data_IF_685861993658
#
_entry.id   IF_685861993658
#
_cell.length_a   1.000
_cell.length_b   1.000
_cell.length_c   1.000
_cell.angle_alpha   90.00
_cell.angle_beta   90.00
_cell.angle_gamma   90.00
#
_symmetry.space_group_name_H-M   'P 1'
#
loop_
_entity.id
_entity.type
_entity.pdbx_description
1 polymer ?
#
# COMPACT_ATOMS: atom_id res chain seq x y z
N UNK A 1 14.60 -9.27 10.64
CA UNK A 1 13.14 -8.28 10.54
C UNK A 1 13.65 -6.37 9.90
N UNK A 2 14.81 -5.88 10.35
CA UNK A 2 15.30 -4.72 10.05
C UNK A 2 15.87 -4.69 8.69
N UNK A 3 16.52 -6.23 8.72
CA UNK A 3 17.48 -6.31 7.44
C UNK A 3 16.25 -6.16 6.36
N UNK A 4 15.79 -6.80 6.39
CA UNK A 4 14.15 -6.75 5.19
C UNK A 4 13.89 -5.45 4.46
N UNK A 5 14.05 -4.78 5.81
CA UNK A 5 12.78 -3.14 5.76
C UNK A 5 13.98 -2.22 4.93
N UNK A 6 15.19 -2.19 5.07
CA UNK A 6 16.21 -1.80 4.88
C UNK A 6 16.57 -2.11 3.31
N UNK A 7 16.42 -3.33 2.97
CA UNK A 7 16.66 -3.66 1.77
C UNK A 7 15.64 -3.47 0.72
N UNK A 8 14.42 -3.46 1.62
CA UNK A 8 13.09 -2.75 0.35
C UNK A 8 13.08 -1.36 0.18
N UNK A 9 13.71 -0.68 1.22
CA UNK A 9 13.71 0.72 1.29
C UNK A 9 14.54 0.85 -0.13
N UNK A 10 15.87 -0.10 -0.22
CA UNK A 10 16.83 0.08 -1.06
C UNK A 10 16.70 0.38 -2.22
N UNK A 11 15.80 -1.35 -2.55
CA UNK A 11 15.27 -1.45 -3.60
C UNK A 11 14.01 -0.18 -4.26
N UNK A 12 13.29 0.51 -3.12
CA UNK A 12 12.43 1.54 -4.10
C UNK A 12 13.29 2.54 -4.01
N UNK A 13 14.66 2.77 -3.87
CA UNK A 13 15.04 3.65 -4.22
C UNK A 13 15.95 3.59 -5.64
N UNK A 14 16.29 2.34 -5.63
CA UNK A 14 16.63 2.02 -7.05
C UNK A 14 15.47 1.79 -8.16
N UNK A 15 14.48 1.66 -8.19
CA UNK A 15 13.47 1.27 -8.78
C UNK A 15 12.53 2.38 -8.65
N UNK A 16 11.95 3.78 -8.10
CA UNK A 16 11.17 4.47 -7.73
C UNK A 16 10.74 5.17 -8.90
N UNK A 17 10.87 4.89 -10.32
CA UNK A 17 10.22 5.32 -11.34
C UNK A 17 8.65 4.28 -11.11
N UNK A 18 9.56 2.95 -12.00
CA UNK A 18 8.67 2.04 -12.34
C UNK A 18 7.68 1.30 -11.23
N UNK A 19 7.96 1.68 -9.84
CA UNK A 19 7.19 1.17 -8.60
C UNK A 19 6.34 2.21 -8.16
N UNK A 20 6.83 3.37 -8.38
CA UNK A 20 5.48 4.72 -8.05
C UNK A 20 4.90 4.49 -9.54
N UNK A 21 4.91 4.20 -10.86
CA UNK A 21 4.12 4.51 -11.84
C UNK A 21 3.38 3.07 -11.49
N UNK A 22 3.25 1.95 -10.83
CA UNK A 22 2.61 0.89 -10.70
C UNK A 22 1.81 1.41 -9.32
N UNK A 23 2.13 1.98 -8.64
CA UNK A 23 1.05 2.39 -7.80
C UNK A 23 0.46 3.35 -7.78
N UNK A 24 0.91 4.15 -8.65
CA UNK A 24 -0.01 5.60 -9.37
C UNK A 24 -1.22 4.80 -10.08
N UNK A 25 -1.04 3.81 -11.12
CA UNK A 25 -1.78 3.41 -11.63
C UNK A 25 -2.71 2.52 -10.83
N UNK A 26 -2.55 1.64 -10.04
CA UNK A 26 -3.70 0.61 -9.67
C UNK A 26 -4.30 1.90 -8.40
N UNK A 27 -3.49 2.96 -7.76
CA UNK A 27 -3.99 4.16 -6.66
C UNK A 27 -5.71 4.56 -7.81
N UNK A 28 -4.91 4.96 -9.23
CA UNK A 28 -5.93 5.75 -9.90
C UNK A 28 -7.24 4.93 -10.25
N UNK A 29 -6.85 3.60 -10.50
CA UNK A 29 -8.07 2.42 -10.94
C UNK A 29 -8.50 1.82 -9.81
N UNK A 30 -8.23 2.36 -8.25
CA UNK A 30 -9.25 2.35 -7.42
C UNK A 30 -9.87 3.29 -7.09
N UNK A 31 -9.56 4.90 -7.16
CA UNK A 31 -10.33 5.92 -6.95
C UNK A 31 -11.63 6.08 -7.31
N UNK A 32 -11.57 5.74 -8.63
CA UNK A 32 -12.79 5.84 -9.59
C UNK A 32 -14.19 5.15 -8.96
N UNK A 33 -13.59 3.87 -8.37
CA UNK A 33 -15.25 3.03 -7.61
C UNK A 33 -15.24 3.24 -6.71
N UNK A 34 -14.72 3.91 -5.61
CA UNK A 34 -14.35 4.54 -4.12
C UNK A 34 -15.05 6.03 -4.40
N UNK A 35 -15.04 7.04 -5.41
CA UNK A 35 -15.98 7.69 -5.32
C UNK A 35 -17.29 7.78 -6.02
N UNK A 36 -17.55 6.75 -6.68
CA UNK A 36 -18.95 6.29 -7.25
C UNK A 36 -19.55 5.22 -5.84
N UNK A 37 -19.01 4.90 -5.01
CA UNK A 37 -19.35 3.83 -4.10
C UNK A 37 -19.72 4.92 -3.10
N UNK A 38 -18.82 6.33 -2.68
CA UNK A 38 -19.20 6.82 -1.57
C UNK A 38 -20.58 7.82 -1.95
N UNK A 39 -20.59 8.31 -3.58
CA UNK A 39 -21.77 9.27 -3.97
C UNK A 39 -22.74 8.40 -3.98
N UNK A 40 -22.89 6.40 -4.35
CA UNK A 40 -24.02 5.59 -4.47
C UNK A 40 -24.87 5.75 -2.74
N UNK A 41 -23.73 5.88 -1.70
CA UNK A 41 -24.53 6.01 -0.19
C UNK A 41 -24.81 7.23 0.17
N UNK A 42 -24.85 8.27 0.06
CA UNK A 42 -24.72 9.68 -0.06
C UNK A 42 -26.28 9.50 0.73
N UNK A 43 -27.17 9.25 0.20
CA UNK A 43 -28.63 9.25 -0.04
C UNK A 43 -29.12 8.37 1.28
N UNK A 44 -28.51 7.08 1.67
CA UNK A 44 -29.26 6.19 2.51
C UNK A 44 -28.27 5.80 3.78
N UNK A 45 -28.16 6.83 4.94
CA UNK A 45 -27.54 6.40 5.89
C UNK A 45 -27.90 4.60 6.92
N UNK A 46 -27.78 3.91 6.64
CA UNK A 46 -28.03 2.88 6.79
C UNK A 46 -26.67 1.94 6.95
N UNK A 47 -25.87 1.57 8.19
CA UNK A 47 -25.24 1.32 9.00
C UNK A 47 -24.29 0.22 8.27
N UNK A 48 -25.11 -0.50 7.21
CA UNK A 48 -24.90 -2.41 6.15
C UNK A 48 -24.33 -1.53 5.30
N UNK A 49 -25.01 -0.51 4.43
CA UNK A 49 -24.46 0.14 3.42
C UNK A 49 -22.31 0.73 3.48
N UNK A 50 -22.41 1.63 4.52
CA UNK A 50 -21.43 2.19 4.99
C UNK A 50 -20.02 0.62 5.33
N UNK A 51 -20.90 -0.62 5.85
CA UNK A 51 -19.84 -1.81 6.26
C UNK A 51 -19.54 -2.27 4.59
N UNK A 52 -20.75 -2.17 3.53
CA UNK A 52 -20.23 -2.79 2.35
C UNK A 52 -19.51 -2.10 1.91
N UNK A 53 -19.66 -0.31 1.72
CA UNK A 53 -18.30 0.56 0.90
C UNK A 53 -17.14 0.39 1.68
N UNK A 54 -16.89 -0.04 2.22
CA UNK A 54 -15.93 -0.36 3.29
C UNK A 54 -15.08 -1.23 3.24
N UNK A 55 -15.70 -2.58 3.03
CA UNK A 55 -15.55 -4.13 2.85
C UNK A 55 -14.97 -4.13 0.87
N UNK A 56 -15.39 -3.33 0.12
CA UNK A 56 -15.22 -3.11 -0.96
C UNK A 56 -13.98 -2.17 -1.26
N UNK A 57 -13.84 -1.55 -0.51
CA UNK A 57 -12.98 -0.41 -0.17
C UNK A 57 -11.57 -1.27 -0.42
N UNK A 58 -11.26 -1.96 1.19
CA UNK A 58 -10.31 -2.95 1.37
C UNK A 58 -10.42 -3.74 0.42
N UNK A 59 -10.76 -4.61 0.20
CA UNK A 59 -11.01 -6.02 -1.04
C UNK A 59 -10.30 -5.09 -2.08
N UNK A 60 -10.65 -3.68 -3.01
CA UNK A 60 -10.49 -3.43 -3.83
C UNK A 60 -8.47 -2.39 -3.94
N UNK A 61 -8.51 -2.06 -2.30
CA UNK A 61 -6.96 -1.52 -2.24
C UNK A 61 -6.28 -3.17 -2.17
N UNK A 62 -6.37 -4.07 -1.24
CA UNK A 62 -6.00 -5.32 -1.33
C UNK A 62 -5.62 -5.90 -2.60
N UNK A 63 -6.01 -5.99 -4.12
CA UNK A 63 -6.50 -6.18 -5.57
C UNK A 63 -5.11 -5.29 -5.74
N UNK A 64 -5.35 -4.03 -5.43
CA UNK A 64 -4.08 -3.02 -5.68
C UNK A 64 -2.53 -3.38 -5.27
N UNK A 65 -2.84 -3.73 -3.89
CA UNK A 65 -1.51 -3.98 -3.47
C UNK A 65 -0.51 -5.74 -4.13
N UNK A 66 -1.85 -6.10 -4.17
CA UNK A 66 -1.06 -7.39 -4.60
C UNK A 66 -0.55 -7.29 -6.02
N UNK A 67 -1.41 -6.44 -7.09
CA UNK A 67 -1.17 -6.76 -7.98
C UNK A 67 0.24 -5.82 -8.36
N UNK A 68 0.48 -4.56 -7.46
CA UNK A 68 2.13 -3.84 -7.49
C UNK A 68 2.93 -4.62 -7.32
N UNK A 69 2.56 -5.92 -6.02
CA UNK A 69 3.69 -6.54 -5.58
C UNK A 69 4.07 -7.60 -6.52
N UNK A 70 3.20 -8.18 -7.68
CA UNK A 70 3.49 -8.60 -8.87
C UNK A 70 4.15 -8.02 -9.81
N UNK A 71 3.83 -6.71 -10.06
CA UNK A 71 5.09 -5.69 -11.10
C UNK A 71 6.00 -5.55 -10.20
N UNK A 72 6.66 -5.23 -9.33
CA UNK A 72 7.63 -5.02 -8.79
C UNK A 72 8.88 -6.20 -8.30
N UNK A 73 7.73 -7.20 -8.39
CA UNK A 73 8.32 -8.83 -8.08
C UNK A 73 9.36 -9.18 -9.31
N UNK A 74 9.03 -8.43 -10.41
CA UNK A 74 10.16 -8.44 -12.00
C UNK A 74 11.24 -7.44 -11.96
N UNK A 75 11.17 -6.53 -11.28
CA UNK A 75 12.01 -5.68 -10.74
C UNK A 75 13.59 -6.30 -10.03
N UNK A 76 13.16 -7.01 -8.85
CA UNK A 76 14.13 -7.64 -8.11
C UNK A 76 14.75 -8.98 -8.57
N UNK A 77 13.68 -9.68 -9.92
CA UNK A 77 14.72 -10.80 -10.31
C UNK A 77 15.18 -10.51 -11.61
N UNK A 78 14.93 -10.02 -12.36
CA UNK A 78 14.88 -9.37 -14.01
C UNK A 78 15.21 -8.13 -14.40
N UNK A 79 15.24 -7.35 -13.10
CA UNK A 79 15.91 -5.62 -13.04
C UNK A 79 14.44 -5.15 -14.73
N UNK A 80 13.25 -5.64 -14.28
CA UNK A 80 11.96 -5.50 -15.13
C UNK A 80 11.02 -4.77 -14.78
N UNK A 81 10.07 -3.99 -14.86
CA UNK A 81 8.22 -4.25 -14.56
C UNK A 81 8.00 -5.52 -15.60
N UNK A 82 6.99 -6.27 -14.46
CA UNK A 82 6.44 -7.02 -15.29
C UNK A 82 4.65 -7.31 -15.23
N UNK A 83 3.99 -6.78 -15.90
CA UNK A 83 2.98 -6.20 -15.61
C UNK A 83 1.70 -7.64 -16.27
N UNK A 84 1.69 -8.25 -16.98
CA UNK A 84 1.01 -9.22 -17.18
C UNK A 84 1.13 -10.21 -16.48
N UNK A 85 0.34 -11.09 -16.15
CA UNK A 85 -0.05 -11.92 -14.66
C UNK A 85 0.46 -11.13 -13.61
N UNK A 86 0.40 -10.55 -13.00
CA UNK A 86 0.95 -9.48 -11.75
C UNK A 86 -0.03 -10.24 -10.63
N UNK A 87 -1.55 -10.13 -10.71
CA UNK A 87 -1.47 -10.70 -9.67
C UNK A 87 -1.63 -11.89 -8.97
N UNK A 88 -1.78 -12.97 -9.84
CA UNK A 88 -1.42 -13.95 -9.81
C UNK A 88 0.05 -14.49 -9.30
N UNK A 89 1.29 -13.57 -9.52
CA UNK A 89 2.45 -13.62 -8.81
C UNK A 89 2.71 -12.80 -7.27
N UNK A 90 1.67 -11.46 -7.72
CA UNK A 90 1.20 -11.01 -6.16
C UNK A 90 0.96 -11.69 -5.09
N UNK A 91 -0.08 -12.18 -5.63
CA UNK A 91 -1.50 -13.07 -4.86
C UNK A 91 0.23 -14.41 -3.91
N UNK A 92 0.85 -15.30 -5.06
CA UNK A 92 1.27 -16.14 -4.36
C UNK A 92 2.50 -15.74 -4.12
N UNK A 93 3.24 -14.69 -4.03
CA UNK A 93 4.10 -13.86 -3.43
C UNK A 93 3.76 -13.53 -2.40
N UNK A 94 2.82 -13.03 -1.67
CA UNK A 94 2.11 -12.69 -0.74
C UNK A 94 1.33 -13.68 0.31
N UNK A 95 1.17 -14.61 -0.09
CA UNK A 95 0.62 -15.83 0.75
C UNK A 95 2.31 -16.56 1.18
N UNK A 96 3.17 -16.79 0.32
CA UNK A 96 4.61 -17.34 0.85
C UNK A 96 4.75 -16.56 2.00
N UNK A 97 4.98 -15.15 2.12
CA UNK A 97 5.46 -14.37 2.34
C UNK A 97 4.51 -14.33 3.96
N UNK A 98 3.43 -14.42 3.97
CA UNK A 98 2.63 -14.26 5.22
C UNK A 98 3.20 -15.73 6.06
N UNK A 99 2.95 -16.90 5.27
CA UNK A 99 3.60 -17.95 5.56
C UNK A 99 5.08 -18.45 6.25
N UNK A 100 5.58 -17.73 5.60
CA UNK A 100 6.94 -17.71 6.45
C UNK A 100 7.56 -16.71 6.89
N UNK A 101 7.00 -15.44 7.12
CA UNK A 101 7.38 -14.14 7.82
C UNK A 101 6.50 -13.48 8.39
N UNK A 102 5.55 -13.96 8.96
CA UNK A 102 4.55 -12.99 8.72
C UNK A 102 4.71 -12.10 10.02
N UNK A 103 5.38 -12.01 10.97
CA UNK A 103 6.10 -10.93 11.88
C UNK A 103 6.54 -9.58 10.95
N UNK A 104 7.26 -9.83 9.77
CA UNK A 104 7.97 -9.33 8.79
C UNK A 104 6.69 -8.29 7.96
N UNK A 105 5.96 -9.38 7.60
CA UNK A 105 4.54 -8.50 7.23
C UNK A 105 3.78 -7.89 8.15
N UNK A 106 3.73 -7.94 9.39
CA UNK A 106 3.31 -7.22 10.18
C UNK A 106 3.61 -5.82 10.18
N UNK A 107 5.26 -6.16 10.67
CA UNK A 107 6.14 -4.98 10.57
C UNK A 107 6.01 -4.09 9.22
N UNK A 108 6.30 -4.09 8.48
CA UNK A 108 5.63 -3.84 7.00
C UNK A 108 4.24 -2.78 7.22
N UNK A 109 3.37 -3.30 7.40
CA UNK A 109 1.90 -2.97 7.97
C UNK A 109 2.14 -1.74 8.40
N UNK A 110 2.71 -2.21 9.79
CA UNK A 110 2.89 -1.30 10.54
C UNK A 110 3.59 -0.02 10.55
N UNK A 111 4.57 -0.10 9.76
CA UNK A 111 6.06 0.73 9.86
C UNK A 111 5.12 1.43 8.33
N UNK A 112 4.32 1.12 7.47
CA UNK A 112 3.59 1.42 6.34
C UNK A 112 2.01 2.54 6.57
N UNK A 113 1.83 1.83 7.71
CA UNK A 113 0.53 2.62 8.55
C UNK A 113 0.97 3.61 8.98
N UNK A 114 2.27 3.89 9.59
CA UNK A 114 2.82 4.89 10.55
C UNK A 114 2.73 6.07 9.39
N UNK A 115 3.51 5.65 8.28
CA UNK A 115 3.78 6.91 7.36
C UNK A 115 2.72 7.23 6.86
N UNK A 116 1.55 6.46 6.80
CA UNK A 116 0.09 6.87 6.19
C UNK A 116 -0.55 7.48 6.97
N UNK A 117 -0.57 7.36 7.81
CA UNK A 117 -1.12 8.20 9.09
C UNK A 117 0.07 9.50 9.38
N UNK A 118 1.20 9.87 9.47
CA UNK A 118 1.85 10.82 9.34
C UNK A 118 1.47 11.87 7.95
N UNK A 119 1.00 11.10 6.48
CA UNK A 119 0.59 11.62 5.42
C UNK A 119 -0.64 12.39 5.98
N UNK A 120 -1.69 11.51 6.59
CA UNK A 120 -2.80 12.02 6.17
C UNK A 120 -3.69 12.73 7.37
N UNK A 121 -3.26 12.56 8.65
CA UNK A 121 -3.34 12.76 10.12
C UNK A 121 -3.45 14.61 9.73
N UNK A 122 -2.21 15.11 9.69
CA UNK A 122 -1.99 16.46 9.47
C UNK A 122 -3.08 17.34 8.67
N UNK A 123 -3.14 16.25 7.42
CA UNK A 123 -4.60 16.72 6.98
C UNK A 123 -5.68 16.71 7.15
N UNK A 124 -6.11 15.36 7.88
CA UNK A 124 -7.48 15.71 8.17
C UNK A 124 -7.38 16.41 9.96
N UNK A 125 -6.24 16.89 10.06
CA UNK A 125 -6.63 18.00 11.37
C UNK A 125 -7.31 19.16 10.83
N UNK A 126 -6.25 19.70 9.71
CA UNK A 126 -6.35 21.16 9.09
C UNK A 126 -7.87 20.91 8.12
N UNK A 127 -8.13 20.10 7.84
CA UNK A 127 -9.54 20.05 7.01
C UNK A 127 -10.78 19.61 7.64
N UNK A 128 -10.47 19.19 9.48
CA UNK A 128 -11.39 19.21 10.08
C UNK A 128 -11.61 19.88 11.16
N UNK A 129 -10.56 20.51 11.70
CA UNK A 129 -9.98 20.60 12.80
C UNK A 129 -9.91 20.25 14.18
N UNK A 130 -9.47 20.05 14.92
CA UNK A 130 -8.84 19.22 16.50
C UNK A 130 -10.45 18.89 17.54
N UNK A 131 -11.41 20.17 16.91
CA UNK A 131 -12.80 20.08 18.12
C UNK A 131 -13.26 19.08 17.82
N UNK A 132 -13.25 18.62 16.00
CA UNK A 132 -14.53 17.91 15.27
C UNK A 132 -13.45 16.57 15.40
N UNK A 133 -12.80 16.43 15.34
CA UNK A 133 -12.00 14.81 15.45
C UNK A 133 -13.14 13.99 16.77
N UNK A 134 -13.51 14.14 17.71
CA UNK A 134 -13.93 13.46 18.48
C UNK A 134 -15.68 14.26 18.81
N UNK A 135 -16.22 14.81 17.79
CA UNK A 135 -17.50 15.59 18.10
C UNK A 135 -18.42 14.67 16.56
N UNK A 136 -19.58 14.58 17.14
CA UNK A 136 -20.80 14.48 16.17
C UNK A 136 -20.67 15.00 15.05
N UNK A 137 -20.62 14.24 14.04
CA UNK A 137 -19.89 15.22 12.50
C UNK A 137 -21.28 15.61 11.70
N UNK A 138 -21.71 16.93 11.97
CA UNK A 138 -22.89 17.44 11.08
C UNK A 138 -21.81 17.55 9.76
N UNK A 139 -22.45 17.47 8.80
CA UNK A 139 -22.08 17.12 7.33
C UNK A 139 -20.88 17.87 7.33
N UNK A 140 -19.57 16.56 6.78
CA UNK A 140 -18.21 17.71 6.72
C UNK A 140 -18.41 18.68 5.09
N UNK A 141 -17.94 19.86 5.29
CA UNK A 141 -17.80 20.47 3.86
C UNK A 141 -16.84 19.89 3.27
N UNK A 142 -17.57 19.84 1.58
CA UNK A 142 -16.90 19.44 0.65
C UNK A 142 -15.56 19.39 0.22
N UNK A 143 -14.83 20.70 1.03
CA UNK A 143 -13.52 20.67 1.14
C UNK A 143 -12.45 19.46 1.61
N UNK A 144 -13.41 19.31 2.97
CA UNK A 144 -12.78 18.29 3.42
C UNK A 144 -12.65 17.28 3.06
N UNK A 145 -13.43 16.96 2.68
CA UNK A 145 -13.63 15.44 2.06
C UNK A 145 -13.02 15.05 0.93
N UNK A 146 -12.37 16.59 0.23
CA UNK A 146 -11.45 16.30 -1.15
C UNK A 146 -10.29 16.18 -0.09
N UNK A 147 -9.89 17.14 0.61
CA UNK A 147 -8.54 16.97 1.10
C UNK A 147 -7.83 15.51 1.49
N UNK A 148 -9.69 14.88 2.21
CA UNK A 148 -9.00 13.62 2.76
C UNK A 148 -8.95 12.21 1.79
N UNK A 149 -9.47 12.63 0.68
CA UNK A 149 -9.45 11.63 -0.60
C UNK A 149 -7.96 11.65 -1.32
N UNK A 150 -7.43 13.16 -1.41
CA UNK A 150 -6.02 13.26 -1.77
C UNK A 150 -4.79 13.13 -0.95
N UNK A 151 -5.45 13.18 0.34
CA UNK A 151 -4.36 12.29 1.09
C UNK A 151 -4.09 10.99 1.52
N UNK A 152 -5.00 10.53 1.05
CA UNK A 152 -5.34 8.87 0.89
C UNK A 152 -4.81 8.42 -0.19
N UNK A 153 -5.39 9.08 -1.11
CA UNK A 153 -4.39 8.55 -2.84
C UNK A 153 -2.80 8.33 -2.69
N UNK A 154 -2.43 10.16 -1.70
CA UNK A 154 -0.64 10.37 -1.85
C UNK A 154 -0.33 9.41 -0.76
N UNK A 155 -0.81 8.68 0.21
CA UNK A 155 -0.84 8.21 1.23
C UNK A 155 -0.52 6.67 0.64
N UNK A 156 -1.66 6.29 0.02
CA UNK A 156 -1.58 5.18 -0.86
C UNK A 156 -0.20 4.74 -1.87
N UNK A 157 -0.11 5.96 -2.58
CA UNK A 157 1.14 5.97 -3.83
C UNK A 157 2.53 5.92 -2.88
N UNK A 158 2.29 6.69 -1.49
CA UNK A 158 3.71 6.84 -0.91
C UNK A 158 3.91 4.99 -0.70
N UNK A 159 2.96 4.65 0.09
CA UNK A 159 3.02 3.34 1.18
C UNK A 159 3.23 1.85 0.61
N UNK A 160 2.52 1.90 -0.76
CA UNK A 160 2.02 0.70 -1.59
C UNK A 160 3.47 0.13 -2.24
N UNK A 161 4.49 0.66 -2.75
CA UNK A 161 5.70 0.42 -3.09
C UNK A 161 6.69 0.11 -1.91
N UNK A 162 6.70 0.03 -0.97
CA UNK A 162 7.24 -0.23 0.03
C UNK A 162 6.83 -1.79 0.44
N UNK A 163 5.37 -1.54 1.11
CA UNK A 163 5.39 -2.74 1.40
C UNK A 163 4.99 -4.41 0.07
N UNK A 164 5.24 -3.15 -0.79
CA UNK A 164 5.38 -4.45 -2.36
C UNK A 164 6.90 -5.03 -2.00
N UNK A 165 7.57 -4.04 -1.89
CA UNK A 165 9.13 -4.80 -1.86
C UNK A 165 8.98 -5.69 -0.89
N UNK A 166 8.38 -5.11 0.49
CA UNK A 166 8.80 -6.06 1.68
C UNK A 166 8.33 -7.44 1.74
N UNK A 167 6.81 -7.34 0.82
CA UNK A 167 6.43 -8.72 0.51
C UNK A 167 6.95 -9.66 -0.51
N UNK A 168 7.59 -8.86 -1.45
CA UNK A 168 8.35 -10.35 -2.70
C UNK A 168 10.30 -10.59 -1.66
N UNK A 169 10.44 -9.60 -1.23
CA UNK A 169 11.52 -9.89 -0.18
C UNK A 169 11.18 -11.22 1.00
N UNK A 170 10.05 -11.37 1.74
CA UNK A 170 9.27 -11.92 2.59
C UNK A 170 8.64 -13.08 2.04
N UNK A 171 8.38 -13.42 0.94
CA UNK A 171 7.82 -14.59 0.06
C UNK A 171 9.34 -15.06 -0.84
N UNK A 172 10.13 -14.15 -1.38
CA UNK A 172 11.62 -14.99 -2.43
C UNK A 172 12.04 -15.92 -0.95
N UNK A 173 13.20 -16.66 -1.74
CA UNK A 173 13.90 -17.38 -0.99
C UNK A 173 15.29 -16.55 -0.76
N UNK A 174 15.36 -15.21 -1.71
CA UNK A 174 16.17 -13.99 -1.30
C UNK A 174 15.78 -13.39 -0.12
N UNK A 175 14.98 -13.98 1.47
CA UNK A 175 15.29 -13.35 2.67
C UNK A 175 16.71 -13.43 3.13
N UNK A 176 17.09 -12.04 3.09
CA UNK A 176 19.04 -12.17 3.54
C UNK A 176 19.16 -12.73 4.97
N UNK A 177 19.27 -13.50 4.89
CA UNK A 177 19.96 -14.21 6.18
C UNK A 177 20.76 -13.12 7.20
N UNK A 178 20.80 -13.47 8.05
CA UNK A 178 21.94 -12.36 8.92
C UNK A 178 23.14 -12.78 9.25
N UNK A 179 23.58 -12.90 8.19
CA UNK A 179 25.63 -12.82 8.05
C UNK A 179 25.65 -13.53 7.14
N UNK A 180 26.69 -13.50 6.22
CA UNK A 180 26.96 -13.57 5.07
C UNK A 180 27.63 -13.01 3.75
N UNK A 181 28.49 -12.21 3.76
CA UNK A 181 30.33 -12.36 4.25
C UNK A 181 30.60 -12.65 2.30
N UNK A 182 31.23 -11.62 2.14
CA UNK A 182 32.79 -11.45 1.79
C UNK A 182 32.87 -12.31 0.70
N UNK A 183 32.99 -11.71 -0.56
CA UNK A 183 33.81 -12.25 -1.38
C UNK A 183 33.22 -13.64 -2.74
N UNK A 184 33.01 -13.39 -3.57
CA UNK A 184 33.70 -14.01 -5.20
C UNK A 184 33.66 -13.49 -6.08
N UNK A 185 35.21 -12.92 -6.13
CA UNK A 185 35.60 -12.93 -7.35
C UNK A 185 35.55 -13.87 -8.29
N UNK A 186 35.12 -13.46 -9.60
CA UNK A 186 35.42 -14.82 -10.17
C UNK A 186 36.17 -13.85 -11.75
N UNK A 187 37.39 -13.42 -11.70
CA UNK A 187 38.18 -13.64 -12.99
C UNK A 187 39.31 -14.67 -13.05
#
# INVERSE_FOLDING_TARGET
MTGTLRSALALLRRHAGPAYLAALLATLVNTVPDVGRKVLVWDDPSGWHALAVAVVGVLTAAVAQLWVTGVVAGLTHDGSARWSGALRRGTGLAWVAVRRAPRTVLAGLVTGGAVSALLTLPASVAALGLDRLLGPLDSPAVGAFAVAAVSDVVASVVTLPFLAFVLVLAGSREAVGPGGGLGRDRG
#
